data_IF_271666505700
#
_entry.id   IF_271666505700
#
_cell.length_a   1.000
_cell.length_b   1.000
_cell.length_c   1.000
_cell.angle_alpha   90.00
_cell.angle_beta   90.00
_cell.angle_gamma   90.00
#
_symmetry.space_group_name_H-M   'P 1'
#
loop_
_entity.id
_entity.type
_entity.pdbx_description
1 polymer ?
#
# COMPACT_ATOMS: atom_id res chain seq x y z
N UNK A 1 14.39 18.49 -50.52
CA UNK A 1 13.49 18.62 -49.51
C UNK A 1 13.17 17.15 -48.64
N UNK A 2 13.89 16.94 -47.37
CA UNK A 2 12.98 16.14 -47.21
C UNK A 2 12.35 16.42 -45.85
N UNK A 3 10.49 15.87 -46.26
CA UNK A 3 9.66 15.46 -45.86
C UNK A 3 9.84 15.24 -44.15
N UNK A 4 9.99 15.65 -42.68
CA UNK A 4 9.69 15.48 -41.88
C UNK A 4 7.71 14.83 -41.54
N UNK A 5 8.02 14.07 -41.85
CA UNK A 5 6.17 13.38 -41.30
C UNK A 5 6.50 13.50 -39.97
N UNK A 6 6.34 14.06 -38.86
CA UNK A 6 5.85 13.89 -37.39
C UNK A 6 4.50 12.50 -37.80
N UNK A 7 4.84 11.50 -37.43
CA UNK A 7 3.89 10.92 -36.69
C UNK A 7 3.57 10.97 -35.48
N UNK A 8 2.12 10.93 -35.74
CA UNK A 8 1.01 11.73 -35.08
C UNK A 8 1.04 10.24 -33.78
N UNK A 9 1.58 10.50 -32.47
CA UNK A 9 1.25 9.42 -31.50
C UNK A 9 -0.07 8.99 -31.21
N UNK A 10 0.03 7.80 -31.22
CA UNK A 10 -0.98 7.25 -30.41
C UNK A 10 -1.42 7.16 -29.16
N UNK A 11 -2.90 7.46 -28.60
CA UNK A 11 -3.27 7.33 -27.26
C UNK A 11 -2.36 6.90 -26.55
N UNK A 12 -2.46 5.35 -26.87
CA UNK A 12 -1.49 4.75 -25.74
C UNK A 12 -0.15 4.42 -25.68
N UNK A 13 0.72 5.72 -26.39
CA UNK A 13 1.85 6.20 -26.80
C UNK A 13 1.94 7.10 -25.42
N UNK A 14 1.05 8.13 -25.43
CA UNK A 14 0.64 9.52 -24.95
C UNK A 14 0.52 8.97 -23.65
N UNK A 15 -0.24 7.91 -23.16
CA UNK A 15 0.14 7.39 -21.70
C UNK A 15 1.39 7.05 -21.18
N UNK A 16 1.79 6.25 -22.05
CA UNK A 16 3.58 5.05 -21.67
C UNK A 16 3.99 6.62 -21.96
N UNK A 17 4.26 7.63 -22.27
CA UNK A 17 5.07 8.48 -22.15
C UNK A 17 4.73 9.03 -21.04
N UNK A 18 3.45 9.98 -20.35
CA UNK A 18 3.14 10.25 -19.12
C UNK A 18 3.15 9.72 -18.04
N UNK A 19 2.88 8.25 -18.63
CA UNK A 19 3.67 6.76 -16.93
C UNK A 19 4.90 7.18 -16.76
N UNK A 20 5.76 6.79 -17.86
CA UNK A 20 7.44 6.81 -17.42
C UNK A 20 7.48 8.32 -17.34
N UNK A 21 7.12 9.79 -17.73
CA UNK A 21 7.76 10.94 -17.13
C UNK A 21 7.29 10.74 -15.64
N UNK A 22 6.07 10.44 -15.24
CA UNK A 22 5.61 10.84 -13.93
C UNK A 22 6.50 9.67 -13.47
N UNK A 23 7.20 9.01 -13.34
CA UNK A 23 7.91 7.66 -12.38
C UNK A 23 9.59 8.50 -12.44
N UNK A 24 9.65 9.29 -13.27
CA UNK A 24 11.18 10.43 -13.72
C UNK A 24 10.69 11.38 -12.17
N UNK A 25 9.74 12.03 -12.22
CA UNK A 25 9.94 13.29 -11.43
C UNK A 25 9.62 12.88 -9.71
N UNK A 26 8.63 11.03 -9.92
CA UNK A 26 8.47 10.87 -8.33
C UNK A 26 9.51 10.06 -7.46
N UNK A 27 10.50 9.39 -8.11
CA UNK A 27 11.11 8.50 -8.03
C UNK A 27 13.08 8.44 -8.69
N UNK A 28 13.58 8.33 -7.49
CA UNK A 28 14.92 8.56 -7.57
C UNK A 28 15.18 8.01 -8.61
N UNK A 29 16.47 8.32 -9.43
CA UNK A 29 17.18 7.67 -10.77
C UNK A 29 17.39 6.16 -10.57
N UNK A 30 17.97 5.00 -9.43
CA UNK A 30 18.20 4.54 -9.55
C UNK A 30 16.73 2.95 -9.29
N UNK A 31 15.76 3.90 -8.36
CA UNK A 31 14.46 3.40 -8.16
C UNK A 31 13.37 3.07 -9.43
N UNK A 32 13.62 4.17 -9.94
CA UNK A 32 13.25 4.66 -11.61
C UNK A 32 13.49 3.15 -12.51
N UNK A 33 15.12 3.29 -12.25
CA UNK A 33 15.76 1.61 -13.25
C UNK A 33 15.49 0.76 -12.69
N UNK A 34 14.73 0.34 -11.34
CA UNK A 34 14.09 -0.95 -10.84
C UNK A 34 12.85 -1.12 -11.48
N UNK A 35 11.75 0.14 -11.43
CA UNK A 35 10.65 -0.11 -11.73
C UNK A 35 10.61 -0.50 -13.27
N UNK A 36 11.19 -0.18 -14.14
CA UNK A 36 11.44 -0.47 -15.57
C UNK A 36 11.94 -2.01 -15.65
N UNK A 37 12.98 -2.10 -14.92
CA UNK A 37 13.40 -3.27 -15.05
C UNK A 37 12.93 -4.43 -14.58
N UNK A 38 11.62 -4.50 -13.54
CA UNK A 38 11.02 -5.23 -13.08
C UNK A 38 9.91 -5.62 -14.19
N UNK A 39 9.09 -4.13 -14.39
CA UNK A 39 8.56 -3.89 -15.87
C UNK A 39 8.77 -5.12 -16.59
N UNK A 40 10.21 -4.64 -17.63
CA UNK A 40 10.40 -5.95 -18.33
C UNK A 40 10.41 -7.50 -17.95
N UNK A 41 10.59 -7.83 -16.91
CA UNK A 41 10.90 -9.17 -16.71
C UNK A 41 9.36 -9.39 -16.14
N UNK A 42 8.69 -8.40 -15.88
CA UNK A 42 7.00 -9.11 -16.18
C UNK A 42 6.87 -9.29 -17.98
N UNK A 43 6.91 -8.36 -19.04
CA UNK A 43 6.67 -8.79 -19.96
C UNK A 43 7.05 -9.97 -21.15
N UNK A 44 8.38 -10.79 -19.80
CA UNK A 44 9.03 -11.85 -20.33
C UNK A 44 8.21 -13.03 -19.73
N UNK A 45 7.52 -13.00 -18.37
CA UNK A 45 6.43 -13.56 -17.68
C UNK A 45 5.23 -13.60 -18.02
N UNK A 46 4.92 -12.61 -18.85
CA UNK A 46 3.38 -12.60 -19.67
C UNK A 46 3.19 -12.99 -20.73
N UNK A 47 4.12 -13.10 -21.92
CA UNK A 47 4.69 -14.04 -22.79
C UNK A 47 4.97 -15.60 -22.62
N UNK A 48 5.50 -15.98 -21.81
CA UNK A 48 5.77 -17.34 -21.65
C UNK A 48 4.57 -17.63 -20.60
N UNK A 49 4.08 -17.15 -20.12
CA UNK A 49 2.72 -17.83 -19.25
C UNK A 49 1.10 -18.04 -20.71
N UNK A 50 1.91 -17.45 -21.87
CA UNK A 50 0.65 -18.06 -22.93
C UNK A 50 1.02 -19.74 -23.11
N UNK A 51 2.61 -19.89 -23.07
CA UNK A 51 2.75 -21.47 -23.86
C UNK A 51 3.23 -22.23 -22.41
N UNK A 52 3.39 -21.91 -21.54
CA UNK A 52 4.24 -22.80 -20.43
C UNK A 52 2.76 -22.41 -18.79
N UNK A 53 1.92 -21.40 -19.06
CA UNK A 53 0.49 -21.51 -18.34
C UNK A 53 1.22 -20.77 -17.36
N UNK A 54 0.70 -21.31 -15.45
CA UNK A 54 0.88 -21.09 -14.28
C UNK A 54 2.35 -21.15 -13.87
N UNK A 55 2.80 -22.09 -14.64
CA UNK A 55 4.90 -22.41 -14.38
C UNK A 55 5.63 -21.43 -14.48
N UNK A 56 5.06 -20.49 -15.69
CA UNK A 56 5.91 -18.98 -15.73
C UNK A 56 6.58 -18.41 -14.79
N UNK A 57 5.71 -18.12 -13.57
CA UNK A 57 5.70 -17.52 -12.50
C UNK A 57 6.93 -17.66 -11.53
N UNK A 58 7.25 -18.29 -11.73
CA UNK A 58 9.22 -19.25 -11.17
C UNK A 58 10.07 -18.12 -11.99
N UNK A 59 9.63 -17.35 -12.92
CA UNK A 59 10.88 -16.04 -13.76
C UNK A 59 10.43 -15.09 -11.93
N UNK A 60 9.14 -14.32 -12.03
CA UNK A 60 9.05 -13.96 -10.93
C UNK A 60 9.48 -14.19 -9.70
N UNK A 61 9.07 -15.21 -9.28
CA UNK A 61 9.62 -15.65 -8.12
C UNK A 61 10.84 -15.93 -7.98
N UNK A 62 11.92 -16.05 -9.04
CA UNK A 62 13.52 -16.23 -8.94
C UNK A 62 14.11 -14.96 -8.46
N UNK A 63 13.13 -13.92 -9.42
CA UNK A 63 13.71 -12.41 -9.64
C UNK A 63 13.76 -11.77 -8.01
N UNK A 64 15.07 -11.37 -8.09
CA UNK A 64 16.18 -10.56 -7.18
C UNK A 64 14.68 -9.06 -6.59
N UNK A 65 14.64 -8.76 -7.30
CA UNK A 65 13.80 -7.32 -7.11
C UNK A 65 12.13 -7.87 -6.45
N UNK A 66 11.59 -8.71 -6.91
CA UNK A 66 10.52 -9.25 -6.14
C UNK A 66 10.58 -9.68 -4.83
N UNK A 67 11.90 -10.71 -4.73
CA UNK A 67 12.57 -11.18 -3.21
C UNK A 67 12.64 -9.68 -2.85
N UNK A 68 13.64 -8.95 -3.14
CA UNK A 68 13.54 -7.56 -2.33
C UNK A 68 12.65 -7.20 -1.73
N UNK A 69 11.64 -7.20 -2.23
CA UNK A 69 9.78 -6.47 -2.36
C UNK A 69 8.96 -7.12 -1.30
N UNK A 70 8.97 -8.38 -1.19
CA UNK A 70 8.26 -9.44 -0.74
C UNK A 70 9.22 -9.26 0.81
N UNK A 71 10.45 -9.50 0.93
CA UNK A 71 11.31 -9.51 2.13
C UNK A 71 11.44 -8.37 2.78
N UNK A 72 10.87 -6.64 2.09
CA UNK A 72 11.39 -5.56 2.68
C UNK A 72 9.38 -5.41 3.49
N UNK A 73 8.81 -6.27 3.12
CA UNK A 73 7.39 -5.90 3.66
C UNK A 73 7.35 -6.98 5.00
N UNK A 74 7.59 -7.85 4.83
CA UNK A 74 7.74 -8.96 5.56
C UNK A 74 8.73 -8.43 6.78
N UNK A 75 9.92 -7.88 6.64
CA UNK A 75 10.88 -7.25 7.66
C UNK A 75 9.20 -6.03 8.46
N UNK A 76 9.29 -5.25 7.65
CA UNK A 76 8.22 -4.32 8.23
C UNK A 76 7.29 -4.65 9.14
N UNK A 77 5.93 -5.87 8.33
CA UNK A 77 5.26 -5.83 9.19
C UNK A 77 5.49 -6.98 10.51
N UNK A 78 6.83 -7.70 10.02
CA UNK A 78 7.03 -8.33 11.24
C UNK A 78 7.68 -8.20 12.90
N UNK A 79 7.97 -6.84 12.30
CA UNK A 79 8.84 -5.49 13.47
C UNK A 79 7.61 -5.07 14.10
N UNK A 80 7.08 -5.00 13.09
CA UNK A 80 5.89 -4.45 13.55
C UNK A 80 4.97 -5.09 14.69
N UNK A 81 4.98 -6.37 14.03
CA UNK A 81 4.05 -6.99 15.02
C UNK A 81 4.55 -8.05 15.50
N UNK A 82 5.71 -8.37 15.98
CA UNK A 82 6.46 -9.57 16.67
C UNK A 82 5.94 -9.61 18.20
N UNK A 83 5.55 -9.22 19.08
CA UNK A 83 4.80 -8.78 20.30
C UNK A 83 3.17 -9.42 20.38
N UNK A 84 2.79 -9.37 18.89
CA UNK A 84 1.19 -9.66 18.60
C UNK A 84 0.99 -10.89 18.77
N UNK A 85 1.65 -12.13 18.64
CA UNK A 85 1.13 -13.93 18.11
C UNK A 85 1.11 -13.74 16.13
N UNK A 86 1.72 -13.07 16.03
CA UNK A 86 1.24 -13.05 14.41
C UNK A 86 2.86 -12.98 13.71
N UNK A 87 3.39 -13.97 13.31
CA UNK A 87 4.95 -14.42 13.02
C UNK A 87 4.69 -14.30 11.19
N UNK A 88 6.10 -14.09 10.75
CA UNK A 88 6.67 -13.70 9.53
C UNK A 88 5.58 -14.80 8.59
N UNK A 89 5.73 -15.77 9.16
CA UNK A 89 4.79 -17.28 8.10
C UNK A 89 3.78 -16.59 7.87
N UNK A 90 3.11 -16.26 8.48
CA UNK A 90 1.81 -16.12 8.51
C UNK A 90 1.23 -14.86 7.67
N UNK A 91 2.53 -14.17 7.12
CA UNK A 91 2.16 -13.28 6.32
C UNK A 91 3.22 -13.92 4.62
N UNK A 92 4.25 -14.32 4.54
CA UNK A 92 4.50 -14.58 3.79
C UNK A 92 3.80 -15.82 2.75
N UNK A 93 2.77 -16.43 3.43
CA UNK A 93 2.09 -16.99 2.36
C UNK A 93 0.75 -16.15 1.50
N UNK A 94 0.45 -15.31 2.60
CA UNK A 94 -0.16 -14.36 1.94
C UNK A 94 0.11 -13.40 0.58
N UNK A 95 1.18 -12.87 1.29
CA UNK A 95 2.24 -12.06 0.25
C UNK A 95 2.31 -12.77 -1.35
N UNK A 96 3.11 -13.77 -1.23
CA UNK A 96 3.44 -14.62 -2.31
C UNK A 96 2.10 -14.79 -3.03
N UNK A 97 1.10 -15.31 -2.58
CA UNK A 97 -0.46 -15.32 -2.98
C UNK A 97 -0.99 -13.99 -3.75
N UNK A 98 -0.50 -13.06 -3.05
CA UNK A 98 -1.17 -11.90 -3.60
C UNK A 98 -0.51 -11.20 -4.49
N UNK A 99 1.20 -10.97 -4.61
CA UNK A 99 1.83 -11.01 -5.24
C UNK A 99 1.43 -11.77 -6.76
N UNK A 100 1.15 -13.05 -6.78
CA UNK A 100 0.68 -13.78 -7.99
C UNK A 100 -0.34 -13.13 -8.52
N UNK A 101 -1.69 -12.76 -7.91
CA UNK A 101 -2.79 -12.44 -8.41
C UNK A 101 -2.13 -11.01 -9.18
N UNK A 102 -1.61 -10.16 -8.73
CA UNK A 102 -1.18 -9.03 -8.80
C UNK A 102 -0.39 -9.09 -10.26
N UNK A 103 0.54 -9.97 -10.23
CA UNK A 103 1.17 -10.37 -11.50
C UNK A 103 0.29 -10.82 -12.81
N UNK A 104 -0.58 -11.70 -12.64
CA UNK A 104 -1.56 -12.38 -13.41
C UNK A 104 -2.46 -11.43 -13.77
N UNK A 105 -3.18 -10.20 -13.30
CA UNK A 105 -3.67 -9.32 -13.66
C UNK A 105 -3.42 -8.29 -13.83
N UNK A 106 -2.38 -7.64 -13.84
CA UNK A 106 -1.75 -6.50 -14.38
C UNK A 106 -1.54 -6.21 -16.12
N UNK A 107 -1.40 -5.54 -16.73
CA UNK A 107 -1.92 -5.20 -18.20
C UNK A 107 -0.82 -4.16 -18.02
N UNK A 108 0.23 -4.07 -19.27
CA UNK A 108 1.48 -2.82 -19.96
C UNK A 108 0.52 -1.68 -20.10
N UNK A 109 -0.87 -1.99 -20.36
CA UNK A 109 -2.01 -0.80 -20.33
C UNK A 109 -2.05 0.16 -19.10
N UNK A 110 -1.92 -0.76 -17.77
CA UNK A 110 -2.37 -0.07 -17.07
C UNK A 110 -1.61 1.01 -16.36
N UNK A 111 -2.00 2.25 -15.77
CA UNK A 111 -1.63 3.80 -15.33
C UNK A 111 -0.37 3.16 -13.97
N UNK A 112 -0.22 2.48 -13.38
CA UNK A 112 0.78 2.34 -12.70
C UNK A 112 1.49 1.22 -13.26
N UNK A 113 3.27 1.01 -13.18
CA UNK A 113 3.71 -0.04 -13.15
C UNK A 113 3.54 -1.08 -11.91
N UNK A 114 4.19 -2.27 -12.34
CA UNK A 114 3.74 -3.20 -11.80
C UNK A 114 4.14 -3.28 -10.18
N UNK A 115 5.78 -2.65 -10.08
CA UNK A 115 6.44 -2.38 -9.25
C UNK A 115 5.55 -1.43 -7.94
N UNK A 116 5.03 -0.72 -8.72
CA UNK A 116 4.05 0.11 -7.58
C UNK A 116 2.52 -0.40 -6.98
N UNK A 117 2.19 -1.16 -8.11
CA UNK A 117 0.57 -2.18 -7.57
C UNK A 117 1.24 -3.32 -6.49
N UNK A 118 2.36 -3.94 -6.70
CA UNK A 118 2.77 -4.99 -5.81
C UNK A 118 2.89 -4.15 -4.40
N UNK A 119 3.84 -3.20 -4.52
CA UNK A 119 3.83 -2.40 -3.42
C UNK A 119 2.72 -2.32 -2.44
N UNK A 120 1.88 -1.80 -3.13
CA UNK A 120 0.21 -1.47 -2.49
C UNK A 120 -0.52 -2.40 -2.22
N UNK A 121 -0.23 -3.44 -2.99
CA UNK A 121 -0.98 -4.92 -2.72
C UNK A 121 -0.53 -5.34 -1.61
N UNK A 122 0.81 -5.70 -1.48
CA UNK A 122 1.78 -6.37 -0.48
C UNK A 122 1.20 -5.84 1.18
N UNK A 123 1.02 -4.14 1.29
CA UNK A 123 0.98 -3.61 2.04
C UNK A 123 -0.52 -3.45 2.59
N UNK A 124 -1.39 -3.60 1.79
CA UNK A 124 -2.86 -3.58 1.77
C UNK A 124 -3.03 -5.26 2.31
N UNK A 125 -2.82 -6.04 1.68
CA UNK A 125 -2.68 -7.60 2.39
C UNK A 125 -1.99 -8.02 3.89
N UNK A 126 -0.98 -6.94 3.98
CA UNK A 126 -0.57 -7.56 5.61
C UNK A 126 -1.47 -6.91 6.56
N UNK A 127 -1.86 -5.44 6.41
CA UNK A 127 -3.15 -4.75 7.00
C UNK A 127 -3.98 -5.79 7.42
N UNK A 128 -4.50 -6.31 6.05
CA UNK A 128 -6.04 -7.52 6.29
C UNK A 128 -5.76 -8.43 7.10
N UNK A 129 -4.23 -9.01 7.43
CA UNK A 129 -4.30 -10.57 7.59
C UNK A 129 -4.44 -10.08 9.21
N UNK A 130 -3.39 -8.65 9.58
CA UNK A 130 -3.50 -8.42 11.28
C UNK A 130 -4.98 -7.99 11.68
N UNK A 131 -5.51 -7.35 10.69
CA UNK A 131 -7.30 -7.12 10.87
C UNK A 131 -7.96 -8.21 11.50
N UNK A 132 -7.37 -9.45 10.16
CA UNK A 132 -8.38 -10.96 10.37
C UNK A 132 -8.28 -11.40 11.85
N UNK A 133 -6.94 -11.78 11.77
CA UNK A 133 -6.21 -11.87 13.38
C UNK A 133 -6.33 -11.53 14.39
N UNK A 134 -6.71 -10.06 14.50
CA UNK A 134 -6.83 -9.42 15.92
C UNK A 134 -8.55 -9.61 15.92
N UNK A 135 -9.65 -9.55 15.19
CA UNK A 135 -11.04 -9.96 14.96
C UNK A 135 -11.38 -11.56 15.23
N UNK A 136 -10.43 -12.31 15.26
CA UNK A 136 -10.76 -13.71 15.66
C UNK A 136 -10.89 -13.80 17.31
N UNK A 137 -9.46 -13.16 17.74
CA UNK A 137 -9.27 -13.43 19.29
C UNK A 137 -10.34 -12.29 20.24
N UNK A 138 -11.66 -12.73 20.26
CA UNK A 138 -12.79 -11.84 21.09
C UNK A 138 -12.22 -11.37 21.88
N UNK A 139 -10.66 -11.61 22.89
CA UNK A 139 -10.67 -11.26 24.40
C UNK A 139 -9.50 -10.42 24.14
N UNK A 140 -9.11 -9.98 23.09
CA UNK A 140 -7.96 -9.08 22.18
C UNK A 140 -8.92 -8.04 21.38
N UNK A 141 -10.27 -8.03 20.98
CA UNK A 141 -11.04 -6.87 20.13
C UNK A 141 -11.24 -5.64 21.15
N UNK A 142 -10.79 -5.57 22.31
CA UNK A 142 -10.78 -4.86 23.40
C UNK A 142 -9.45 -3.93 22.87
N UNK A 143 -8.50 -4.06 22.12
CA UNK A 143 -7.59 -3.27 21.41
C UNK A 143 -8.08 -3.04 20.18
N UNK A 144 -8.85 -1.86 20.42
CA UNK A 144 -9.39 -0.83 19.07
C UNK A 144 -8.19 -0.43 17.97
N UNK A 145 -8.37 -1.03 17.28
CA UNK A 145 -7.23 -0.42 15.93
C UNK A 145 -8.33 -0.20 14.86
N UNK A 146 -9.68 -1.43 14.33
CA UNK A 146 -10.23 -1.49 13.85
C UNK A 146 -10.60 -1.03 13.02
N UNK A 147 -11.67 -0.16 13.76
CA UNK A 147 -12.61 0.86 12.96
C UNK A 147 -12.57 1.61 11.82
N UNK A 148 -11.35 2.46 12.04
CA UNK A 148 -10.91 3.40 11.21
C UNK A 148 -10.47 2.75 9.75
N UNK A 149 -9.60 2.10 9.72
CA UNK A 149 -9.39 1.60 8.69
C UNK A 149 -10.48 0.94 7.46
N UNK A 150 -11.79 0.12 8.50
CA UNK A 150 -12.66 -0.26 8.12
C UNK A 150 -13.90 1.10 7.18
N UNK A 151 -13.74 1.91 7.77
CA UNK A 151 -14.48 2.99 7.04
C UNK A 151 -13.70 3.87 6.37
N UNK A 152 -12.49 3.76 6.16
CA UNK A 152 -11.57 4.61 5.10
C UNK A 152 -11.69 3.68 4.01
N UNK A 153 -11.51 1.89 3.74
CA UNK A 153 -11.54 1.28 2.83
C UNK A 153 -12.93 0.77 2.36
N UNK A 154 -14.20 1.08 2.95
CA UNK A 154 -15.40 1.66 2.17
C UNK A 154 -15.61 2.22 0.97
N UNK A 155 -13.86 3.44 0.81
CA UNK A 155 -13.69 3.82 -0.41
C UNK A 155 -13.22 2.86 -1.27
N UNK A 156 -13.98 2.89 -1.82
CA UNK A 156 -13.30 1.96 -3.08
C UNK A 156 -12.83 2.35 -4.12
N UNK A 157 -11.25 2.87 -3.83
CA UNK A 157 -10.54 3.28 -5.10
C UNK A 157 -9.38 3.03 -5.30
N UNK A 158 -8.95 2.27 -6.41
CA UNK A 158 -7.88 1.14 -6.43
C UNK A 158 -6.86 2.47 -6.53
N UNK A 159 -6.32 3.35 -6.03
CA UNK A 159 -5.34 4.10 -6.11
C UNK A 159 -4.93 5.11 -5.11
N UNK A 160 -4.60 4.42 -4.05
CA UNK A 160 -3.93 4.91 -2.89
C UNK A 160 -2.97 6.18 -2.52
N UNK A 161 -2.63 6.78 -3.54
CA UNK A 161 -1.48 7.69 -3.68
C UNK A 161 -2.53 9.36 -3.67
N UNK A 162 -3.88 8.98 -4.19
CA UNK A 162 -4.31 10.34 -3.82
C UNK A 162 -5.53 10.47 -2.88
N UNK A 163 -6.18 8.97 -2.44
CA UNK A 163 -6.54 9.19 -1.08
C UNK A 163 -5.59 9.36 0.18
N UNK A 164 -4.41 9.71 0.13
CA UNK A 164 -3.33 9.83 1.04
C UNK A 164 -3.66 11.58 1.82
N UNK A 165 -3.59 12.27 -0.05
CA UNK A 165 -3.58 12.93 0.41
C UNK A 165 -4.91 13.82 0.58
N UNK A 166 -5.77 13.26 -0.13
CA UNK A 166 -7.32 13.71 0.12
C UNK A 166 -7.57 13.63 1.97
N UNK A 167 -7.29 12.05 2.46
CA UNK A 167 -7.35 12.04 3.55
C UNK A 167 -6.25 13.48 4.67
N UNK A 168 -5.49 13.45 4.62
CA UNK A 168 -4.59 14.90 4.75
C UNK A 168 -5.49 15.85 5.09
N UNK A 169 -5.97 16.08 3.91
CA UNK A 169 -6.64 17.76 3.55
C UNK A 169 -7.84 17.55 4.75
N UNK A 170 -8.98 16.50 4.66
CA UNK A 170 -10.03 16.19 5.31
C UNK A 170 -9.14 16.27 6.65
N UNK A 171 -8.22 15.60 7.05
CA UNK A 171 -7.81 15.96 8.24
C UNK A 171 -7.43 17.15 8.99
N UNK A 172 -6.79 18.01 8.23
CA UNK A 172 -6.43 19.28 8.27
C UNK A 172 -7.76 19.97 8.49
N UNK A 173 -8.83 20.19 7.47
CA UNK A 173 -10.14 20.92 7.59
C UNK A 173 -10.90 20.32 8.39
N UNK A 174 -10.91 19.53 9.24
CA UNK A 174 -12.06 18.77 10.14
C UNK A 174 -11.39 18.70 11.14
N UNK A 175 -10.29 18.75 11.65
CA UNK A 175 -9.90 18.14 12.91
C UNK A 175 -9.40 19.68 13.68
N UNK A 176 -8.99 19.55 14.74
CA UNK A 176 -8.13 20.40 15.76
C UNK A 176 -6.42 19.61 15.62
N UNK A 177 -5.38 21.08 15.43
CA UNK A 177 -3.78 20.10 15.32
C UNK A 177 -4.11 19.36 16.22
N UNK A 178 -4.19 19.07 17.69
CA UNK A 178 -3.94 17.83 18.27
C UNK A 178 -4.52 16.29 17.83
N UNK A 179 -5.62 16.76 17.37
CA UNK A 179 -6.62 15.54 17.03
C UNK A 179 -6.25 15.05 15.42
N UNK A 180 -5.31 15.91 14.73
CA UNK A 180 -4.99 15.86 13.28
C UNK A 180 -4.07 15.39 13.33
N UNK A 181 -3.02 15.38 14.25
CA UNK A 181 -1.84 14.81 14.20
C UNK A 181 -1.65 13.55 15.49
N UNK A 182 -2.82 13.25 15.88
CA UNK A 182 -2.62 12.11 16.81
C UNK A 182 -3.46 11.04 15.28
N UNK A 183 -4.13 11.86 14.45
CA UNK A 183 -4.77 10.69 13.80
C UNK A 183 -3.54 10.32 12.32
N UNK A 184 -3.37 11.16 12.09
CA UNK A 184 -1.86 11.32 11.30
C UNK A 184 -0.75 10.11 11.42
N UNK A 185 -0.52 10.10 13.23
CA UNK A 185 0.52 9.14 13.07
C UNK A 185 -0.28 7.57 13.72
N UNK A 186 -1.42 7.92 14.07
CA UNK A 186 -2.26 6.89 14.28
C UNK A 186 -2.50 5.96 12.72
N UNK A 187 -2.60 6.78 11.82
CA UNK A 187 -2.87 6.11 10.28
C UNK A 187 -1.35 6.02 9.94
N UNK A 188 -0.33 6.38 10.16
CA UNK A 188 0.97 6.51 9.57
C UNK A 188 1.38 4.97 10.38
N UNK A 189 1.24 5.24 11.91
CA UNK A 189 1.94 4.12 12.30
C UNK A 189 0.94 3.28 13.08
N UNK A 190 -0.07 2.20 12.33
CA UNK A 190 -1.41 1.88 13.23
C UNK A 190 -0.72 0.53 13.62
N UNK A 191 0.43 0.35 14.41
CA UNK A 191 1.21 -0.81 15.54
C UNK A 191 1.48 0.23 16.62
N UNK A 192 1.36 1.42 16.82
CA UNK A 192 1.70 1.85 17.77
C UNK A 192 0.02 1.69 18.77
N UNK A 193 0.48 1.60 20.07
CA UNK A 193 -1.02 1.35 21.08
C UNK A 193 -0.86 3.00 21.57
N UNK A 194 -2.76 3.13 21.76
CA UNK A 194 -3.00 4.43 22.86
C UNK A 194 -2.04 4.58 23.93
N UNK A 195 -1.12 4.27 24.78
CA UNK A 195 -0.25 4.42 25.56
C UNK A 195 0.68 5.01 24.76
N UNK A 196 1.15 4.10 23.56
CA UNK A 196 2.35 4.46 22.97
C UNK A 196 2.29 6.08 22.06
N UNK A 197 1.34 6.07 21.76
CA UNK A 197 0.72 7.46 20.94
C UNK A 197 0.73 8.29 22.10
N UNK A 198 0.15 8.28 23.11
CA UNK A 198 -0.61 8.94 24.45
C UNK A 198 1.10 9.68 25.00
N UNK A 199 2.39 8.47 25.20
CA UNK A 199 3.40 9.49 25.30
C UNK A 199 3.89 10.08 24.18
N UNK A 200 4.00 10.01 23.24
CA UNK A 200 4.05 11.06 21.46
C UNK A 200 4.00 11.46 21.88
N UNK A 201 2.71 12.27 22.14
CA UNK A 201 1.67 13.50 22.05
C UNK A 201 1.33 14.17 23.66
N UNK A 202 2.16 13.71 24.47
CA UNK A 202 2.82 14.28 26.26
C UNK A 202 1.27 14.10 26.40
N UNK A 203 0.03 13.09 26.37
CA UNK A 203 -1.07 12.42 26.96
C UNK A 203 -0.37 11.57 27.51
N UNK A 204 -1.09 11.41 29.34
CA UNK A 204 -0.55 10.17 30.06
C UNK A 204 -2.00 9.54 29.97
N UNK A 205 -2.69 9.81 29.90
CA UNK A 205 -3.46 9.01 29.76
C UNK A 205 -4.25 8.13 28.23
N UNK A 206 -4.24 6.99 27.93
CA UNK A 206 -4.33 6.14 26.87
C UNK A 206 -5.75 5.98 26.71
N UNK A 207 -7.01 6.58 27.78
CA UNK A 207 -8.01 6.56 27.54
C UNK A 207 -8.49 8.01 26.94
N UNK A 208 -8.00 8.49 27.02
CA UNK A 208 -8.21 10.19 26.93
C UNK A 208 -7.42 10.09 24.61
N UNK A 209 -6.34 9.72 24.73
CA UNK A 209 -6.00 9.40 23.23
C UNK A 209 -7.27 8.51 22.40
N UNK A 210 -7.66 7.80 23.30
CA UNK A 210 -9.14 7.08 22.33
C UNK A 210 -10.30 7.72 22.26
N UNK A 211 -10.62 8.44 23.09
CA UNK A 211 -11.78 9.98 23.40
C UNK A 211 -11.46 10.64 22.14
N UNK A 212 -10.16 11.20 21.94
CA UNK A 212 -9.20 12.19 21.21
C UNK A 212 -9.40 11.36 19.24
N UNK A 213 -9.30 10.15 18.88
CA UNK A 213 -9.26 9.39 18.33
C UNK A 213 -10.38 9.13 17.83
N UNK A 214 -11.92 8.87 18.61
CA UNK A 214 -12.97 8.90 18.17
C UNK A 214 -13.87 10.40 18.00
N UNK A 215 -13.20 11.25 18.41
CA UNK A 215 -14.12 12.23 17.90
C UNK A 215 -13.54 12.57 16.42
N UNK A 216 -12.13 12.50 16.34
CA UNK A 216 -11.84 12.91 15.08
C UNK A 216 -12.13 12.05 13.84
N UNK A 217 -12.33 10.65 14.17
CA UNK A 217 -13.43 10.11 13.75
C UNK A 217 -14.82 10.46 13.44
N UNK A 218 -15.23 10.67 14.07
CA UNK A 218 -16.50 11.31 13.85
C UNK A 218 -16.38 12.44 13.20
N UNK A 219 -15.66 13.42 13.55
CA UNK A 219 -16.06 14.24 12.70
C UNK A 219 -15.90 14.26 11.04
N UNK A 220 -14.74 12.99 10.73
CA UNK A 220 -14.80 12.60 9.47
C UNK A 220 -16.10 12.27 8.53
N UNK A 221 -16.51 11.33 9.74
CA UNK A 221 -17.95 10.30 9.39
C UNK A 221 -19.14 11.53 9.07
N UNK A 222 -18.90 12.50 9.75
CA UNK A 222 -20.29 13.19 9.42
C UNK A 222 -20.05 14.09 7.85
N UNK A 223 -18.67 14.02 7.36
CA UNK A 223 -18.08 15.09 6.17
C UNK A 223 -17.92 14.33 5.09
N UNK A 224 -17.70 13.05 4.82
CA UNK A 224 -17.70 11.76 4.02
C UNK A 224 -18.65 10.81 3.76
#
# INVERSE_FOLDING_TARGET
MTVYIREKKTYIQLQQEDKLERIQRVYDAKQAKQILALEKIWGKYAMLRLEEGRDAFRILFRNFSINCLVRVNLNKFENAWKNKRIFRDDFESVFWEKLWHVCEEHSWADEFYLYEKITNALECVGYNLVRSKLKTDKRKANHQNVDLVEDLEKIDSPFRIEGNVETKLLIEQYCNDAEGSLLAMYLESPYLSYRDLGRLHGINHPERVRRMLDSAKGKLREVM
#
